data_IF_817053413684
#
_entry.id   IF_817053413684
#
_cell.length_a   1.000
_cell.length_b   1.000
_cell.length_c   1.000
_cell.angle_alpha   90.00
_cell.angle_beta   90.00
_cell.angle_gamma   90.00
#
_symmetry.space_group_name_H-M   'P 1'
#
loop_
_entity.id
_entity.type
_entity.pdbx_description
1 polymer ?
#
# COMPACT_ATOMS: atom_id res chain seq x y z
N UNK A 1 -2.05 37.67 -40.89
CA UNK A 1 -1.05 36.47 -40.57
C UNK A 1 -0.05 36.45 -39.59
N UNK A 2 -0.03 36.26 -38.28
CA UNK A 2 1.40 35.12 -37.10
C UNK A 2 0.04 34.24 -36.97
N UNK A 3 -0.29 32.93 -36.93
CA UNK A 3 -0.82 31.78 -36.40
C UNK A 3 0.46 31.75 -35.11
N UNK A 4 -0.47 31.53 -34.31
CA UNK A 4 0.20 30.93 -32.68
C UNK A 4 -0.36 29.38 -32.59
N UNK A 5 0.77 28.76 -33.02
CA UNK A 5 0.17 27.52 -33.16
C UNK A 5 0.65 26.97 -31.76
N UNK A 6 0.48 26.71 -31.05
CA UNK A 6 0.02 26.29 -29.36
C UNK A 6 0.56 24.68 -29.78
N UNK A 7 1.65 24.29 -29.34
CA UNK A 7 2.32 22.87 -29.15
C UNK A 7 1.23 22.57 -28.09
N UNK A 8 0.27 21.52 -28.43
CA UNK A 8 -0.37 20.76 -27.40
C UNK A 8 0.40 19.54 -26.58
N UNK A 9 1.02 20.35 -25.18
CA UNK A 9 1.71 19.38 -24.41
C UNK A 9 0.90 18.76 -23.95
N UNK A 10 0.92 17.28 -24.64
CA UNK A 10 -0.35 16.08 -23.82
C UNK A 10 0.41 16.00 -21.87
N UNK A 11 0.42 16.68 -21.29
CA UNK A 11 1.08 16.36 -19.84
C UNK A 11 0.47 15.01 -19.67
N UNK A 12 0.97 13.88 -19.95
CA UNK A 12 0.79 12.54 -19.04
C UNK A 12 0.55 12.53 -17.88
N UNK A 13 -0.33 13.13 -17.29
CA UNK A 13 -0.21 13.15 -16.09
C UNK A 13 -0.36 11.64 -15.20
N UNK A 14 1.10 11.21 -15.20
CA UNK A 14 1.04 10.08 -13.82
C UNK A 14 0.23 10.44 -12.54
N UNK A 15 -1.09 9.42 -12.51
CA UNK A 15 -1.80 9.97 -11.22
C UNK A 15 -1.55 10.12 -10.19
N UNK A 16 -0.10 9.76 -9.56
CA UNK A 16 0.29 9.99 -7.93
C UNK A 16 1.44 10.73 -7.87
N UNK A 17 1.87 11.47 -8.89
CA UNK A 17 3.07 12.88 -8.99
C UNK A 17 2.56 13.84 -8.33
N UNK A 18 3.04 14.34 -7.28
CA UNK A 18 3.11 15.45 -6.16
C UNK A 18 4.21 16.55 -6.26
N UNK A 19 3.59 17.62 -6.56
CA UNK A 19 4.94 18.65 -6.12
C UNK A 19 5.01 19.56 -4.60
N UNK A 20 6.32 19.50 -4.33
CA UNK A 20 5.99 20.08 -3.08
C UNK A 20 7.30 20.91 -3.38
N UNK A 21 7.07 22.30 -3.05
CA UNK A 21 7.72 23.42 -3.24
C UNK A 21 7.95 24.26 -2.04
N UNK A 22 9.11 24.69 -1.51
CA UNK A 22 9.28 25.41 -0.65
C UNK A 22 9.42 26.88 -1.35
N UNK A 23 9.93 27.87 0.04
CA UNK A 23 10.31 29.38 -0.11
C UNK A 23 11.27 29.67 1.19
N UNK A 24 12.23 30.35 1.26
CA UNK A 24 13.06 30.46 2.50
C UNK A 24 13.59 31.66 2.56
N UNK A 25 12.74 33.26 2.75
CA UNK A 25 12.88 33.88 3.06
C UNK A 25 13.05 33.94 4.47
N UNK A 26 14.38 34.68 4.28
CA UNK A 26 15.28 35.08 5.11
C UNK A 26 15.79 33.93 6.46
N UNK A 27 15.16 33.61 8.07
CA UNK A 27 15.32 32.10 8.63
C UNK A 27 14.33 31.85 8.72
N UNK A 28 12.89 32.08 7.95
CA UNK A 28 12.31 31.01 8.01
C UNK A 28 11.72 30.19 6.68
N UNK A 29 11.25 29.20 6.90
CA UNK A 29 11.06 28.01 5.70
C UNK A 29 9.58 27.51 5.61
N UNK A 30 8.95 28.29 4.18
CA UNK A 30 7.02 27.72 3.93
C UNK A 30 7.45 26.69 2.83
N UNK A 31 6.95 25.87 3.34
CA UNK A 31 6.28 24.86 2.08
C UNK A 31 4.88 24.44 1.88
N UNK A 32 4.26 24.05 0.43
CA UNK A 32 3.03 23.46 0.25
C UNK A 32 3.40 22.58 -0.88
N UNK A 33 2.18 22.24 -1.35
CA UNK A 33 1.87 20.98 -2.42
C UNK A 33 0.84 20.93 -3.02
N UNK A 34 0.69 20.61 -4.37
CA UNK A 34 -0.41 20.29 -5.11
C UNK A 34 0.22 19.09 -6.30
N UNK A 35 -1.09 19.21 -7.29
CA UNK A 35 -0.65 18.05 -8.42
C UNK A 35 -0.19 18.53 -9.19
N UNK A 36 -0.02 19.88 -9.83
CA UNK A 36 0.45 21.30 -10.64
C UNK A 36 1.85 21.24 -10.06
N UNK A 37 2.58 21.69 -11.02
CA UNK A 37 4.08 22.80 -10.21
C UNK A 37 3.17 24.12 -9.96
N UNK A 38 2.56 24.79 -10.54
CA UNK A 38 2.38 26.24 -10.38
C UNK A 38 1.30 25.96 -9.35
N UNK A 39 0.46 25.66 -9.11
CA UNK A 39 -0.81 25.47 -7.96
C UNK A 39 0.28 25.26 -6.98
N UNK A 40 1.48 24.56 -6.97
CA UNK A 40 2.30 23.90 -5.63
C UNK A 40 2.75 25.32 -5.17
N UNK A 41 3.60 26.03 -6.40
CA UNK A 41 4.11 27.34 -6.04
C UNK A 41 2.84 28.36 -5.67
N UNK A 42 1.94 28.60 -6.26
CA UNK A 42 0.69 29.25 -5.70
C UNK A 42 0.34 29.31 -4.45
N UNK A 43 0.42 28.17 -3.90
CA UNK A 43 -0.14 27.71 -2.30
C UNK A 43 1.24 28.44 -1.36
N UNK A 44 2.44 27.88 -1.51
CA UNK A 44 3.31 28.26 -0.77
C UNK A 44 3.81 29.95 -0.91
N UNK A 45 3.51 30.52 -1.80
CA UNK A 45 3.36 31.92 -2.04
C UNK A 45 2.46 32.61 -1.13
N UNK A 46 1.24 32.05 -1.05
CA UNK A 46 0.09 32.63 -0.55
C UNK A 46 0.15 32.27 1.33
N UNK A 47 1.04 30.97 1.93
CA UNK A 47 1.18 30.93 2.80
C UNK A 47 2.37 31.84 3.41
N UNK A 48 3.59 31.87 2.65
CA UNK A 48 4.72 32.69 3.04
C UNK A 48 4.20 34.26 3.45
N UNK A 49 3.10 34.84 2.54
CA UNK A 49 2.40 36.10 2.63
C UNK A 49 1.55 35.90 3.86
N UNK A 50 1.04 35.48 4.80
CA UNK A 50 0.23 34.94 6.02
C UNK A 50 0.97 35.48 7.49
N UNK A 51 2.65 35.32 6.82
CA UNK A 51 3.80 35.40 7.58
C UNK A 51 4.53 36.86 7.61
N UNK A 52 5.08 37.38 6.28
CA UNK A 52 5.98 37.57 5.84
C UNK A 52 5.71 39.10 4.92
N UNK A 53 6.43 39.88 4.84
CA UNK A 53 6.15 40.53 3.67
C UNK A 53 6.13 40.22 1.84
N UNK A 54 5.35 40.89 0.84
CA UNK A 54 5.37 40.63 -0.33
C UNK A 54 6.36 40.24 -1.19
N UNK A 55 7.12 40.88 -0.85
CA UNK A 55 8.44 41.37 -1.79
C UNK A 55 9.38 39.67 -1.80
N UNK A 56 9.38 39.14 -0.65
CA UNK A 56 10.27 37.73 -0.37
C UNK A 56 8.98 36.67 -0.66
N UNK A 57 7.83 36.47 -1.27
CA UNK A 57 6.96 35.53 -1.42
C UNK A 57 6.39 35.40 -2.69
N UNK A 58 7.41 35.56 -4.06
CA UNK A 58 7.16 35.38 -5.12
C UNK A 58 7.34 34.43 -5.18
N UNK A 59 6.38 33.19 -6.18
CA UNK A 59 5.79 31.72 -6.13
C UNK A 59 6.89 31.35 -7.55
N UNK A 60 7.69 32.61 -8.39
CA UNK A 60 8.41 31.82 -9.57
C UNK A 60 9.98 31.93 -8.27
N UNK A 61 10.30 32.01 -7.36
CA UNK A 61 11.20 31.90 -6.60
C UNK A 61 11.02 30.47 -5.65
N UNK A 62 10.03 29.97 -5.46
CA UNK A 62 9.88 28.81 -4.87
C UNK A 62 11.01 27.67 -5.41
N UNK A 63 11.69 26.88 -4.99
CA UNK A 63 12.17 25.32 -4.85
C UNK A 63 11.08 24.28 -4.77
N UNK A 64 10.69 24.02 -5.87
CA UNK A 64 9.96 22.48 -6.45
C UNK A 64 10.94 21.31 -6.87
N UNK A 65 10.15 20.21 -6.29
CA UNK A 65 10.25 19.01 -6.45
C UNK A 65 9.45 18.25 -6.42
N UNK A 66 9.16 16.97 -7.41
CA UNK A 66 8.76 16.06 -7.67
C UNK A 66 8.40 14.86 -6.35
N UNK A 67 7.41 14.42 -5.83
CA UNK A 67 7.38 13.21 -5.28
C UNK A 67 6.33 12.18 -5.13
N UNK A 68 6.38 11.01 -5.21
CA UNK A 68 5.05 10.44 -5.56
C UNK A 68 4.63 10.27 -3.87
N UNK A 69 3.43 10.68 -3.75
CA UNK A 69 2.37 10.28 -2.75
C UNK A 69 2.05 8.48 -2.97
N UNK A 70 2.81 7.74 -2.19
CA UNK A 70 1.72 6.30 -2.32
C UNK A 70 0.89 6.68 -1.00
N UNK A 71 -0.08 7.57 -1.74
CA UNK A 71 -1.28 6.72 -0.93
C UNK A 71 -1.35 5.61 -0.89
N UNK A 72 -1.15 4.91 0.05
CA UNK A 72 -1.71 3.68 0.54
C UNK A 72 -3.36 3.71 0.23
N UNK A 73 -3.81 3.78 -0.47
CA UNK A 73 -5.51 3.92 -0.53
C UNK A 73 -5.71 2.16 -0.32
N UNK A 74 -5.40 1.62 0.83
CA UNK A 74 -5.89 0.57 1.54
C UNK A 74 -7.25 0.61 2.49
N UNK A 75 -7.74 1.13 1.08
CA UNK A 75 -9.47 0.46 0.80
C UNK A 75 -9.95 -0.28 0.32
N UNK A 76 -8.46 -1.14 -0.52
CA UNK A 76 -8.20 -2.18 -0.88
C UNK A 76 -7.94 -2.72 0.76
N UNK A 77 -8.72 -3.11 1.42
CA UNK A 77 -7.79 -3.68 2.55
C UNK A 77 -7.43 -5.03 2.11
N UNK A 78 -5.90 -5.56 1.63
CA UNK A 78 -5.27 -6.63 0.90
C UNK A 78 -5.93 -7.83 2.09
N UNK A 79 -6.67 -8.21 1.68
CA UNK A 79 -7.64 -9.20 2.72
C UNK A 79 -6.61 -10.56 2.29
N UNK A 80 -6.04 -11.05 3.31
CA UNK A 80 -4.95 -11.74 3.56
C UNK A 80 -5.13 -12.91 4.37
N UNK A 81 -5.16 -14.06 4.17
CA UNK A 81 -4.81 -15.50 5.21
C UNK A 81 -4.08 -15.14 6.14
N UNK A 82 -3.97 -15.10 7.11
CA UNK A 82 -3.48 -14.86 8.07
C UNK A 82 -3.04 -16.39 9.11
N UNK A 83 -2.17 -17.21 9.03
CA UNK A 83 -1.65 -18.21 9.56
C UNK A 83 -1.17 -17.69 11.07
N UNK A 84 -1.32 -18.50 11.93
CA UNK A 84 -0.60 -18.29 13.27
C UNK A 84 0.01 -19.97 13.97
N UNK A 85 1.12 -19.89 14.72
CA UNK A 85 1.82 -20.61 15.73
C UNK A 85 1.27 -21.52 16.71
N UNK A 86 -0.08 -20.30 17.26
CA UNK A 86 -0.51 -20.34 18.22
C UNK A 86 -1.98 -20.65 18.69
N UNK A 87 -2.83 -21.42 19.14
CA UNK A 87 -4.17 -21.18 19.39
C UNK A 87 -4.80 -19.82 19.37
N UNK A 88 -5.95 -19.74 18.97
CA UNK A 88 -6.41 -18.44 19.27
C UNK A 88 -6.01 -17.06 18.61
N UNK A 89 -5.17 -17.06 17.32
CA UNK A 89 -4.61 -16.43 16.72
C UNK A 89 -4.02 -15.43 17.35
N UNK A 90 -2.69 -16.25 18.06
CA UNK A 90 -1.91 -15.22 18.73
C UNK A 90 0.00 -16.11 18.22
N UNK A 91 0.76 -15.55 18.69
CA UNK A 91 2.18 -16.24 18.18
C UNK A 91 2.72 -15.84 16.98
N UNK A 92 3.63 -16.30 16.49
CA UNK A 92 4.37 -15.57 15.00
C UNK A 92 3.07 -16.10 14.18
N UNK A 93 3.25 -15.47 12.75
CA UNK A 93 2.47 -15.03 11.93
C UNK A 93 2.61 -14.42 10.42
N UNK A 94 2.12 -14.87 9.81
CA UNK A 94 2.34 -14.95 8.60
C UNK A 94 1.12 -14.21 7.83
N UNK A 95 1.32 -13.66 6.23
CA UNK A 95 0.15 -13.16 5.73
C UNK A 95 0.09 -13.63 4.25
N UNK A 96 -0.84 -14.35 3.87
CA UNK A 96 -1.15 -14.95 2.24
C UNK A 96 -2.03 -14.04 1.76
N UNK A 97 -1.53 -13.75 0.25
CA UNK A 97 -2.86 -12.99 -0.31
C UNK A 97 -2.72 -13.58 -1.15
N UNK A 98 -1.97 -14.97 -1.61
CA UNK A 98 -1.81 -15.72 -2.99
C UNK A 98 -2.19 -17.11 -3.12
N UNK A 99 -2.31 -17.81 -3.92
CA UNK A 99 -1.60 -19.65 -3.69
C UNK A 99 -0.50 -19.50 -3.46
N UNK A 100 -0.38 -20.86 -2.38
CA UNK A 100 0.90 -21.19 -1.85
C UNK A 100 1.65 -22.47 -1.88
N UNK A 101 2.02 -23.04 -2.90
CA UNK A 101 2.36 -24.16 -3.30
C UNK A 101 3.34 -24.96 -2.20
N UNK A 102 3.93 -24.35 -1.46
CA UNK A 102 5.07 -24.36 -0.31
C UNK A 102 5.05 -23.53 0.97
N UNK A 103 5.46 -23.96 2.11
CA UNK A 103 5.56 -23.26 2.99
C UNK A 103 6.79 -23.17 3.49
N UNK A 104 7.52 -24.00 3.29
CA UNK A 104 9.43 -24.20 3.10
C UNK A 104 10.00 -22.57 3.10
N UNK A 105 9.76 -22.22 2.19
CA UNK A 105 10.04 -20.66 1.65
C UNK A 105 9.87 -19.31 2.76
N UNK A 106 8.48 -19.67 3.62
CA UNK A 106 8.47 -18.75 4.14
C UNK A 106 8.21 -19.28 5.94
N UNK A 107 9.42 -20.27 5.74
CA UNK A 107 9.84 -20.39 7.37
C UNK A 107 8.66 -21.29 7.80
N UNK A 108 7.14 -21.78 7.55
CA UNK A 108 6.01 -21.85 8.08
C UNK A 108 5.54 -23.40 7.60
N UNK A 109 6.66 -23.98 7.42
CA UNK A 109 5.98 -25.17 7.03
C UNK A 109 5.85 -25.75 8.14
N UNK A 110 4.61 -26.15 7.98
CA UNK A 110 4.16 -27.32 9.50
C UNK A 110 4.28 -26.32 11.29
N UNK A 111 4.35 -25.31 10.82
CA UNK A 111 3.70 -24.52 12.39
C UNK A 111 2.38 -23.64 12.24
N UNK A 112 1.61 -24.49 11.33
CA UNK A 112 0.31 -23.40 11.28
C UNK A 112 -0.29 -24.28 12.71
N UNK A 113 -0.86 -23.57 13.51
CA UNK A 113 -2.04 -24.21 14.59
C UNK A 113 -3.38 -23.37 14.83
N UNK A 114 -3.65 -21.78 14.02
CA UNK A 114 -4.68 -21.48 13.98
C UNK A 114 -4.61 -19.76 12.92
N UNK A 115 -5.61 -20.29 12.21
CA UNK A 115 -6.10 -19.05 11.30
C UNK A 115 -6.92 -18.30 11.31
N UNK A 116 -6.53 -17.33 10.01
CA UNK A 116 -8.08 -16.04 10.08
C UNK A 116 -8.27 -15.61 8.39
N UNK A 117 -9.55 -16.44 7.72
CA UNK A 117 -9.60 -16.00 6.60
C UNK A 117 -10.60 -14.94 6.40
N UNK A 118 -10.27 -13.95 5.46
CA UNK A 118 -11.42 -12.80 5.04
C UNK A 118 -12.49 -12.96 4.86
N UNK A 119 -13.68 -12.57 5.63
CA UNK A 119 -14.93 -12.70 4.95
C UNK A 119 -15.16 -12.40 3.96
N UNK A 120 -16.17 -13.61 3.11
CA UNK A 120 -16.15 -13.61 1.36
C UNK A 120 -15.35 -15.29 0.81
N UNK A 121 -13.95 -14.99 1.64
CA UNK A 121 -13.00 -16.34 1.04
C UNK A 121 -13.37 -17.97 1.33
N UNK A 122 -12.90 -18.59 0.44
CA UNK A 122 -12.76 -19.52 0.72
C UNK A 122 -11.46 -20.28 0.56
N UNK A 123 -10.62 -20.58 1.41
CA UNK A 123 -9.36 -21.34 1.17
C UNK A 123 -9.64 -23.11 1.90
N UNK A 124 -8.19 -23.60 1.17
CA UNK A 124 -8.05 -25.26 1.06
C UNK A 124 -6.87 -24.96 1.64
N UNK A 125 -6.29 -26.11 2.87
CA UNK A 125 -5.39 -26.29 3.39
C UNK A 125 -5.02 -27.48 2.95
N UNK A 126 -3.43 -28.02 2.73
CA UNK A 126 -3.11 -29.48 2.36
C UNK A 126 -2.38 -30.02 3.20
N UNK A 127 -2.07 -31.07 3.95
CA UNK A 127 -0.94 -31.81 4.30
C UNK A 127 0.48 -31.63 3.66
N UNK A 128 0.91 -31.96 2.41
CA UNK A 128 1.56 -31.98 1.77
C UNK A 128 1.89 -30.73 0.53
N UNK A 129 3.20 -30.40 0.52
CA UNK A 129 3.75 -29.45 -0.88
C UNK A 129 2.86 -29.60 -2.27
N UNK A 130 2.61 -28.21 -3.11
CA UNK A 130 2.30 -28.27 -4.22
C UNK A 130 0.75 -29.38 -4.22
N UNK A 131 0.05 -28.93 -2.77
CA UNK A 131 -1.40 -29.03 -2.87
C UNK A 131 -2.07 -30.13 -3.41
N UNK A 132 -0.99 -31.24 -2.41
CA UNK A 132 -1.53 -32.36 -2.83
C UNK A 132 -1.39 -33.45 -1.18
N UNK A 133 -1.92 -34.48 -1.03
CA UNK A 133 -2.23 -35.25 0.47
C UNK A 133 -3.58 -34.95 0.57
N UNK A 134 -4.02 -35.17 2.19
CA UNK A 134 -5.21 -34.86 2.66
C UNK A 134 -5.31 -33.49 2.78
N UNK A 135 -6.73 -33.00 2.74
CA UNK A 135 -6.58 -31.60 2.67
C UNK A 135 -7.93 -30.67 3.57
N UNK A 136 -8.15 -29.72 4.15
CA UNK A 136 -9.46 -28.95 4.67
C UNK A 136 -9.66 -27.70 4.18
N UNK A 137 -11.25 -27.47 4.26
CA UNK A 137 -11.74 -26.35 3.80
C UNK A 137 -11.99 -25.51 4.48
N UNK A 138 -11.82 -24.43 4.58
CA UNK A 138 -12.73 -23.42 5.06
C UNK A 138 -13.20 -21.99 4.44
N UNK A 139 -14.16 -21.68 5.14
CA UNK A 139 -14.80 -20.04 4.42
C UNK A 139 -14.11 -18.85 5.66
N UNK A 140 -14.57 -17.88 5.11
CA UNK A 140 -14.06 -16.77 5.99
C UNK A 140 -14.26 -16.93 7.22
N UNK A 141 -13.61 -16.20 8.35
CA UNK A 141 -13.77 -16.40 9.55
C UNK A 141 -12.13 -16.22 10.80
N UNK A 142 -12.33 -17.19 11.91
CA UNK A 142 -11.18 -17.47 12.56
C UNK A 142 -11.48 -19.14 12.95
N UNK A 143 -10.39 -19.72 13.09
CA UNK A 143 -10.69 -20.92 13.65
C UNK A 143 -9.08 -21.79 14.54
N UNK A 144 -9.18 -22.19 15.03
CA UNK A 144 -8.12 -23.61 15.82
C UNK A 144 -7.94 -24.66 14.31
N UNK A 145 -6.64 -25.28 14.05
CA UNK A 145 -6.22 -26.20 13.37
C UNK A 145 -6.79 -27.54 13.95
N UNK A 146 -7.47 -27.43 14.94
CA UNK A 146 -7.64 -28.66 16.02
C UNK A 146 -7.80 -30.53 15.06
N UNK A 147 -6.92 -30.93 15.24
CA UNK A 147 -7.05 -32.47 14.35
C UNK A 147 -5.87 -32.08 13.72
N UNK A 148 -5.75 -31.08 13.29
CA UNK A 148 -4.19 -31.10 11.90
C UNK A 148 -3.38 -29.89 12.31
N UNK A 149 -2.90 -29.44 13.61
CA UNK A 149 -2.04 -28.50 13.73
C UNK A 149 -0.78 -29.37 13.45
N UNK A 150 0.31 -28.37 12.94
CA UNK A 150 1.30 -28.84 12.54
C UNK A 150 1.22 -29.65 11.22
N UNK A 151 0.30 -29.66 10.58
CA UNK A 151 0.80 -30.72 9.29
C UNK A 151 0.81 -29.96 7.70
N UNK A 152 0.43 -28.62 7.72
CA UNK A 152 -0.31 -28.04 6.41
C UNK A 152 1.12 -27.66 5.97
N UNK A 153 1.33 -28.32 4.82
CA UNK A 153 2.84 -27.53 4.00
C UNK A 153 2.32 -26.84 2.52
N UNK A 154 1.02 -26.87 2.37
CA UNK A 154 0.33 -25.72 1.37
C UNK A 154 -1.06 -25.06 0.91
N UNK A 155 -1.52 -23.99 0.58
CA UNK A 155 -3.15 -23.59 0.58
C UNK A 155 -2.94 -23.22 -0.83
N UNK A 156 -4.70 -23.24 -1.25
CA UNK A 156 -5.09 -22.46 -2.33
C UNK A 156 -6.33 -21.29 -1.65
N UNK A 157 -6.39 -20.39 -2.25
CA UNK A 157 -7.74 -19.33 -2.27
C UNK A 157 -8.33 -19.71 -3.58
N UNK A 158 -9.70 -20.72 -3.21
CA UNK A 158 -10.40 -21.15 -4.24
C UNK A 158 -11.25 -20.08 -4.59
N UNK A 159 -11.81 -18.95 -3.80
CA UNK A 159 -12.82 -17.84 -3.48
C UNK A 159 -12.31 -16.52 -2.86
N UNK A 160 -12.30 -15.62 -3.78
CA UNK A 160 -11.95 -13.97 -2.78
C UNK A 160 -13.84 -13.26 -2.71
#
# INVERSE_FOLDING_TARGET
>A
MISCVSPAFAAKHNNDEIYVCTLSPFTDTFADAARTEDAARYKVAQRCLKSQSDMFCRAQEANCFTTSLSANNDHNSHKSVKLFSKKNQKGHSIDISRDKPNFFDTDFNDKMVSFKIPSGWKVRFYEDINYQGKSYTYKGGKDNADGFEHAISSMKILKK
#
